data_IF_225455905895
#
_entry.id   IF_225455905895
#
_cell.length_a   1.000
_cell.length_b   1.000
_cell.length_c   1.000
_cell.angle_alpha   90.00
_cell.angle_beta   90.00
_cell.angle_gamma   90.00
#
_symmetry.space_group_name_H-M   'P 1'
#
loop_
_entity.id
_entity.type
_entity.pdbx_description
1 polymer ?
#
# COMPACT_ATOMS: atom_id res chain seq x y z
N UNK A 1 3.04 -11.38 -38.04
CA UNK A 1 2.06 -11.42 -37.90
C UNK A 1 1.29 -10.59 -37.18
N UNK A 2 -0.34 -9.65 -37.31
CA UNK A 2 -0.49 -9.06 -36.45
C UNK A 2 -1.32 -9.87 -35.44
N UNK A 3 -1.40 -8.95 -34.21
CA UNK A 3 -2.23 -9.89 -33.21
C UNK A 3 -3.46 -9.10 -33.57
N UNK A 4 -4.64 -8.92 -33.59
CA UNK A 4 -5.80 -8.56 -33.64
C UNK A 4 -6.16 -8.71 -31.60
N UNK A 5 -5.64 -7.31 -30.67
CA UNK A 5 -5.36 -7.22 -29.20
C UNK A 5 -5.99 -6.08 -28.93
N UNK A 6 -6.94 -6.25 -28.47
CA UNK A 6 -7.72 -5.10 -27.52
C UNK A 6 -6.81 -4.47 -26.42
N UNK A 7 -5.95 -3.18 -26.32
CA UNK A 7 -4.79 -2.61 -25.53
C UNK A 7 -5.42 -2.06 -24.86
N UNK A 8 -6.99 -1.59 -24.65
CA UNK A 8 -7.11 -0.53 -23.79
C UNK A 8 -7.21 -0.68 -22.17
N UNK A 9 -6.90 -1.89 -21.85
CA UNK A 9 -6.81 -1.98 -20.41
C UNK A 9 -5.22 -2.44 -19.71
N UNK A 10 -4.31 -2.21 -20.85
CA UNK A 10 -2.85 -3.15 -20.13
C UNK A 10 -2.12 -2.28 -19.43
N UNK A 11 -2.83 -0.62 -19.33
CA UNK A 11 -2.15 0.03 -18.16
C UNK A 11 -3.26 0.14 -16.82
N UNK A 12 -2.39 -0.60 -15.89
CA UNK A 12 -3.09 -0.60 -14.49
C UNK A 12 -2.60 0.72 -14.06
N UNK A 13 -4.18 0.72 -13.48
CA UNK A 13 -4.30 2.30 -12.85
C UNK A 13 -3.90 2.30 -10.98
N UNK A 14 -2.03 2.25 -10.52
CA UNK A 14 -2.38 1.79 -8.69
C UNK A 14 -0.84 2.92 -8.77
N UNK A 15 -1.01 3.33 -7.55
CA UNK A 15 0.48 3.94 -7.29
C UNK A 15 1.73 3.29 -7.45
N UNK A 16 2.63 3.43 -7.43
CA UNK A 16 3.76 2.36 -7.17
C UNK A 16 5.15 3.43 -6.02
N UNK A 17 4.36 4.54 -5.83
CA UNK A 17 5.27 5.51 -5.30
C UNK A 17 4.32 6.17 -4.07
N UNK A 18 4.60 6.58 -2.88
CA UNK A 18 3.89 7.88 -2.55
C UNK A 18 3.80 9.22 -3.10
N UNK A 19 2.72 9.96 -3.69
CA UNK A 19 2.91 11.43 -3.90
C UNK A 19 3.62 12.43 -3.26
N UNK A 20 3.56 12.09 -2.06
CA UNK A 20 4.23 13.03 -0.89
C UNK A 20 5.85 12.63 -0.78
N UNK A 21 6.03 13.97 -0.38
CA UNK A 21 7.55 14.30 -0.75
C UNK A 21 8.14 14.45 0.51
N UNK A 22 7.12 14.07 1.64
CA UNK A 22 7.70 13.66 3.08
C UNK A 22 8.98 12.53 3.03
N UNK A 23 9.97 12.76 3.74
CA UNK A 23 11.43 12.47 4.01
C UNK A 23 11.14 11.39 5.26
N UNK A 24 10.40 11.26 6.09
CA UNK A 24 9.94 10.21 6.74
C UNK A 24 8.97 9.13 6.71
N UNK A 25 8.30 9.58 5.74
CA UNK A 25 6.94 8.54 4.60
C UNK A 25 7.78 7.81 3.95
N UNK A 26 8.99 8.66 3.31
CA UNK A 26 9.74 7.92 1.70
C UNK A 26 11.13 6.90 2.64
N UNK A 27 11.40 6.92 3.78
CA UNK A 27 12.41 6.19 4.51
C UNK A 27 11.56 5.35 4.95
N UNK A 28 10.69 5.47 5.40
CA UNK A 28 9.91 4.12 5.59
C UNK A 28 9.06 3.27 4.56
N UNK A 29 8.76 4.00 3.39
CA UNK A 29 8.92 2.95 2.42
C UNK A 29 9.71 2.36 1.67
N UNK A 30 10.78 2.98 1.75
CA UNK A 30 12.45 1.79 1.42
C UNK A 30 12.78 1.21 2.26
N UNK A 31 12.54 1.01 3.58
CA UNK A 31 12.34 -0.20 4.54
C UNK A 31 11.33 -1.10 4.03
N UNK A 32 10.08 -1.27 4.43
CA UNK A 32 8.97 -1.61 3.51
C UNK A 32 9.09 -2.31 2.54
N UNK A 33 9.86 -1.81 1.44
CA UNK A 33 10.06 -2.28 0.16
C UNK A 33 11.48 -3.16 -0.02
N UNK A 34 12.19 -2.92 1.10
CA UNK A 34 13.16 -4.32 1.13
C UNK A 34 12.64 -5.30 1.59
N UNK A 35 11.79 -5.06 3.01
CA UNK A 35 11.42 -6.21 3.74
C UNK A 35 10.02 -7.49 2.68
N UNK A 36 9.30 -6.51 2.14
CA UNK A 36 8.39 -7.25 1.25
C UNK A 36 8.94 -7.80 0.06
N UNK A 37 10.26 -7.23 -0.65
CA UNK A 37 11.13 -8.31 -1.23
C UNK A 37 11.22 -9.37 -0.94
N UNK A 38 12.16 -9.52 0.37
CA UNK A 38 13.36 -10.35 1.22
C UNK A 38 12.65 -11.51 2.05
N UNK A 39 11.24 -10.98 2.27
CA UNK A 39 10.75 -11.74 3.39
C UNK A 39 9.46 -12.64 2.57
N UNK A 40 8.94 -13.31 3.36
CA UNK A 40 7.77 -14.06 2.65
C UNK A 40 6.25 -13.72 3.11
N UNK A 41 6.57 -12.75 4.38
CA UNK A 41 5.67 -12.62 5.00
C UNK A 41 4.29 -11.18 4.14
N UNK A 42 2.92 -11.63 4.06
CA UNK A 42 2.02 -11.18 2.62
C UNK A 42 2.04 -9.85 3.60
N UNK A 43 2.28 -9.60 5.28
CA UNK A 43 1.71 -8.68 5.69
C UNK A 43 2.77 -7.35 5.39
N UNK A 44 3.94 -7.47 5.40
CA UNK A 44 4.69 -6.42 4.57
C UNK A 44 4.50 -5.98 3.13
N UNK A 45 3.68 -6.66 2.45
CA UNK A 45 3.17 -6.46 0.79
C UNK A 45 1.98 -5.56 1.14
N UNK A 46 1.17 -5.68 2.18
CA UNK A 46 -0.11 -4.84 2.56
C UNK A 46 0.19 -3.71 3.12
N UNK A 47 1.20 -3.93 3.90
CA UNK A 47 1.49 -2.74 4.54
C UNK A 47 2.23 -1.52 3.44
N UNK A 48 3.16 -1.97 2.71
CA UNK A 48 3.76 -0.98 1.96
C UNK A 48 2.51 -0.37 0.65
N UNK A 49 1.69 -1.39 0.24
CA UNK A 49 0.46 -0.66 -0.30
C UNK A 49 -0.60 0.35 0.37
N UNK A 50 -0.33 0.35 1.54
CA UNK A 50 -1.34 1.27 2.72
C UNK A 50 -0.40 2.75 2.69
N UNK A 51 1.19 2.42 2.62
CA UNK A 51 1.75 4.24 2.59
C UNK A 51 1.70 4.28 1.30
N UNK A 52 1.35 3.70 0.54
CA UNK A 52 1.34 4.73 -1.18
C UNK A 52 -0.51 5.48 -1.01
N UNK A 53 -0.88 4.71 -0.59
CA UNK A 53 -2.50 5.11 -0.44
C UNK A 53 -2.43 7.10 -0.14
N UNK A 54 -3.55 7.66 -0.57
CA UNK A 54 -3.61 9.37 -0.42
C UNK A 54 -4.66 8.86 1.15
N UNK A 55 -4.58 10.32 1.74
CA UNK A 55 -5.20 11.09 2.99
C UNK A 55 -6.56 10.18 2.95
N UNK A 56 -7.42 10.39 1.99
CA UNK A 56 -8.97 9.81 1.58
C UNK A 56 -8.80 8.31 1.93
N UNK A 57 -7.79 8.01 1.46
CA UNK A 57 -8.07 5.97 1.63
C UNK A 57 -7.72 5.77 2.72
N UNK A 58 -6.71 6.36 3.71
CA UNK A 58 -6.52 5.72 5.13
C UNK A 58 -7.02 6.86 6.28
N UNK A 59 -8.26 6.39 6.49
CA UNK A 59 -8.90 7.15 7.33
C UNK A 59 -8.75 7.39 8.67
N UNK A 60 -9.10 8.00 9.89
CA UNK A 60 -8.49 8.10 10.93
C UNK A 60 -9.40 6.84 12.15
N UNK A 61 -8.67 6.18 12.97
CA UNK A 61 -9.38 5.28 13.53
C UNK A 61 -9.45 5.64 14.78
N UNK A 62 -10.59 5.30 15.47
CA UNK A 62 -10.97 5.50 17.26
C UNK A 62 -10.26 4.77 17.87
N UNK A 63 -10.23 5.22 19.58
CA UNK A 63 -9.93 5.12 19.97
C UNK A 63 -11.13 3.86 20.68
N UNK A 64 -12.26 3.67 21.10
CA UNK A 64 -13.48 3.23 20.77
C UNK A 64 -13.33 2.11 20.13
N UNK A 65 -12.97 2.15 18.63
CA UNK A 65 -12.81 0.70 17.91
C UNK A 65 -11.38 0.41 18.14
N UNK A 66 -10.69 0.88 18.41
CA UNK A 66 -9.63 0.48 19.09
C UNK A 66 -9.34 -0.88 19.90
N UNK A 67 -9.95 -0.40 20.84
CA UNK A 67 -10.51 -1.26 22.21
C UNK A 67 -11.25 -2.43 21.91
N UNK A 68 -12.38 -2.11 20.77
CA UNK A 68 -13.43 -3.37 20.58
C UNK A 68 -12.87 -4.39 19.65
N UNK A 69 -11.60 -3.91 18.85
CA UNK A 69 -10.91 -4.96 18.19
C UNK A 69 -9.96 -5.62 18.95
N UNK A 70 -9.52 -5.11 19.86
CA UNK A 70 -8.31 -5.78 20.87
C UNK A 70 -9.06 -7.06 21.93
N UNK A 71 -10.44 -6.74 22.33
CA UNK A 71 -11.17 -7.02 23.76
C UNK A 71 -11.71 -8.07 22.43
N UNK A 72 -12.28 -8.48 22.08
CA UNK A 72 -12.94 -9.62 20.40
C UNK A 72 -11.67 -10.69 20.50
N UNK A 73 -10.12 -10.69 20.75
CA UNK A 73 -9.70 -12.02 20.69
C UNK A 73 -9.44 -12.45 22.19
#
# INVERSE_FOLDING_TARGET
MGVDIRHNKDRKVRRKEPKSQDIYLRLLVKLYRFLARRTNATFNKVVLRRLFMSRTNRPPLSLSRLVRIESAV
#
